data_IF_099910654049
#
_entry.id   IF_099910654049
#
_cell.length_a   1.000
_cell.length_b   1.000
_cell.length_c   1.000
_cell.angle_alpha   90.00
_cell.angle_beta   90.00
_cell.angle_gamma   90.00
#
_symmetry.space_group_name_H-M   'P 1'
#
loop_
_entity.id
_entity.type
_entity.pdbx_description
1 polymer ?
#
# COMPACT_ATOMS: atom_id res chain seq x y z
N UNK A 1 -29.30 -36.41 49.66
CA UNK A 1 -28.36 -35.24 49.38
C UNK A 1 -27.86 -35.94 47.79
N UNK A 2 -28.47 -35.46 46.85
CA UNK A 2 -27.40 -35.89 45.49
C UNK A 2 -26.07 -35.59 45.64
N UNK A 3 -25.09 -36.44 45.18
CA UNK A 3 -23.62 -36.37 44.93
C UNK A 3 -23.16 -35.16 44.12
N UNK A 4 -22.49 -34.07 44.39
CA UNK A 4 -22.33 -32.44 43.57
C UNK A 4 -20.88 -33.19 42.81
N UNK A 5 -21.58 -33.70 41.76
CA UNK A 5 -20.33 -33.80 40.61
C UNK A 5 -18.81 -33.15 40.77
N UNK A 6 -18.21 -33.62 40.45
CA UNK A 6 -16.96 -33.43 40.34
C UNK A 6 -16.75 -32.38 39.57
N UNK A 7 -16.08 -31.05 39.84
CA UNK A 7 -15.78 -30.11 39.45
C UNK A 7 -15.07 -30.55 38.10
N UNK A 8 -15.06 -29.48 36.90
CA UNK A 8 -14.49 -30.72 35.63
C UNK A 8 -13.02 -30.36 35.46
N UNK A 9 -12.10 -31.25 35.74
CA UNK A 9 -10.97 -31.04 34.92
C UNK A 9 -10.51 -30.58 34.63
N UNK A 10 -10.15 -29.13 35.30
CA UNK A 10 -8.94 -28.27 34.71
C UNK A 10 -8.12 -28.39 33.16
N UNK A 11 -8.11 -28.29 32.05
CA UNK A 11 -7.53 -28.59 31.10
C UNK A 11 -6.03 -28.62 31.46
N UNK A 12 -5.31 -29.48 31.18
CA UNK A 12 -3.58 -29.91 31.64
C UNK A 12 -2.52 -28.27 31.20
N UNK A 13 -2.21 -27.67 32.20
CA UNK A 13 -1.91 -26.51 31.66
C UNK A 13 -0.29 -26.66 31.02
N UNK A 14 -0.22 -26.21 29.81
CA UNK A 14 1.22 -26.42 28.74
C UNK A 14 2.15 -26.22 30.38
N UNK A 15 2.78 -27.26 29.90
CA UNK A 15 4.03 -27.57 30.45
C UNK A 15 5.55 -26.00 29.50
N UNK A 16 6.13 -25.32 30.59
CA UNK A 16 6.83 -24.60 29.71
C UNK A 16 7.93 -24.83 28.87
N UNK A 17 8.48 -26.19 28.73
CA UNK A 17 8.77 -26.55 27.45
C UNK A 17 7.89 -25.99 26.21
N UNK A 18 6.81 -27.10 26.10
CA UNK A 18 6.05 -26.47 25.12
C UNK A 18 5.38 -25.14 25.04
N UNK A 19 5.27 -24.37 25.13
CA UNK A 19 5.20 -23.01 25.61
C UNK A 19 6.14 -22.02 24.89
N UNK A 20 7.54 -22.57 25.11
CA UNK A 20 8.75 -22.24 24.71
C UNK A 20 8.76 -22.47 23.24
N UNK A 21 8.29 -23.63 22.85
CA UNK A 21 8.58 -24.25 21.33
C UNK A 21 7.27 -23.75 20.44
N UNK A 22 6.25 -23.77 21.16
CA UNK A 22 5.10 -23.43 20.42
C UNK A 22 5.41 -21.31 20.34
N UNK A 23 6.39 -20.53 20.82
CA UNK A 23 7.16 -19.57 21.06
C UNK A 23 8.07 -19.29 19.57
N UNK A 24 8.98 -20.42 19.51
CA UNK A 24 10.33 -20.43 18.74
C UNK A 24 9.68 -20.69 17.96
N UNK A 25 8.62 -21.71 17.51
CA UNK A 25 7.86 -22.00 16.22
C UNK A 25 7.36 -20.52 15.62
N UNK A 26 6.37 -20.29 16.43
CA UNK A 26 5.71 -18.74 15.86
C UNK A 26 6.75 -17.84 15.57
N UNK A 27 7.91 -17.55 16.20
CA UNK A 27 9.52 -16.75 15.34
C UNK A 27 9.71 -17.18 14.33
N UNK A 28 9.53 -18.08 14.00
CA UNK A 28 10.54 -18.11 12.57
C UNK A 28 9.48 -18.10 11.40
N UNK A 29 8.33 -17.88 11.31
CA UNK A 29 7.26 -17.44 10.41
C UNK A 29 7.27 -15.94 10.10
N UNK A 30 7.42 -15.54 11.39
CA UNK A 30 7.57 -13.74 11.55
C UNK A 30 8.80 -13.49 11.29
N UNK A 31 9.94 -14.00 11.40
CA UNK A 31 11.30 -13.71 10.73
C UNK A 31 11.50 -13.63 9.23
N UNK A 32 10.51 -14.86 9.04
CA UNK A 32 11.08 -15.08 7.18
C UNK A 32 9.93 -13.94 6.33
N UNK A 33 8.77 -13.70 7.27
CA UNK A 33 8.08 -12.50 6.41
C UNK A 33 8.89 -11.54 6.80
N UNK A 34 9.40 -10.97 7.98
CA UNK A 34 10.37 -9.98 7.82
C UNK A 34 11.33 -9.56 7.09
N UNK A 35 11.71 -10.87 6.79
CA UNK A 35 13.34 -10.92 5.89
C UNK A 35 12.73 -10.70 4.32
N UNK A 36 11.36 -10.83 4.05
CA UNK A 36 10.95 -10.95 2.93
C UNK A 36 10.62 -9.42 2.74
N UNK A 37 10.31 -8.69 3.30
CA UNK A 37 10.04 -7.74 3.60
C UNK A 37 10.71 -6.36 3.48
N UNK A 38 12.13 -7.15 4.11
CA UNK A 38 13.22 -6.28 4.53
C UNK A 38 13.47 -5.85 2.95
N UNK A 39 13.82 -7.13 2.11
CA UNK A 39 14.07 -7.15 0.90
C UNK A 39 13.48 -6.84 -0.08
N UNK A 40 12.09 -6.61 -0.47
CA UNK A 40 11.73 -5.79 -1.34
C UNK A 40 11.82 -4.48 -0.87
N UNK A 41 11.74 -3.93 0.58
CA UNK A 41 11.77 -2.50 0.80
C UNK A 41 13.55 -2.05 0.21
N UNK A 42 14.34 -2.79 0.34
CA UNK A 42 15.25 -2.41 0.43
C UNK A 42 15.97 -2.43 -1.48
N UNK A 43 15.31 -3.12 -2.12
CA UNK A 43 15.51 -3.66 -3.57
C UNK A 43 14.88 -1.96 -4.10
N UNK A 44 13.17 -1.40 -3.68
CA UNK A 44 12.71 -0.11 -3.87
C UNK A 44 13.83 0.97 -3.46
N UNK A 45 14.21 0.92 -2.37
CA UNK A 45 15.29 2.10 -2.06
C UNK A 45 16.66 2.21 -2.88
N UNK A 46 16.99 0.66 -3.41
CA UNK A 46 17.90 0.93 -4.22
C UNK A 46 17.76 1.59 -5.52
N UNK A 47 17.01 1.34 -5.92
CA UNK A 47 16.10 1.45 -7.28
C UNK A 47 16.09 3.52 -6.75
N UNK A 48 15.82 3.94 -6.03
CA UNK A 48 15.20 5.43 -5.45
C UNK A 48 16.48 6.06 -5.25
N UNK A 49 17.57 5.47 -5.18
CA UNK A 49 19.07 5.83 -4.38
C UNK A 49 19.86 6.45 -5.84
N UNK A 50 19.72 5.66 -6.85
CA UNK A 50 19.73 5.36 -8.30
C UNK A 50 19.01 7.14 -8.95
N UNK A 51 18.26 7.48 -8.13
CA UNK A 51 17.46 8.82 -8.71
C UNK A 51 16.22 8.52 -9.82
N UNK A 52 16.22 6.87 -9.81
CA UNK A 52 15.06 6.52 -10.50
C UNK A 52 13.78 6.46 -9.62
N UNK A 53 13.04 7.06 -9.02
CA UNK A 53 12.09 7.65 -8.50
C UNK A 53 11.03 6.69 -9.13
N UNK A 54 10.63 7.09 -10.07
CA UNK A 54 9.64 6.17 -10.84
C UNK A 54 9.66 4.33 -10.92
N UNK A 55 10.67 4.16 -11.47
CA UNK A 55 10.89 2.64 -11.31
C UNK A 55 11.01 2.08 -9.80
N UNK A 56 11.30 3.07 -9.15
CA UNK A 56 11.41 2.59 -7.50
C UNK A 56 9.39 2.05 -7.52
N UNK A 57 8.70 3.09 -7.64
CA UNK A 57 7.24 3.15 -7.34
C UNK A 57 6.46 2.04 -8.33
N UNK A 58 7.01 1.41 -9.54
CA UNK A 58 6.98 0.82 -10.02
C UNK A 58 6.85 -0.94 -9.52
N UNK A 59 8.30 -0.56 -9.10
CA UNK A 59 8.29 -1.92 -8.21
C UNK A 59 8.01 -2.39 -6.74
N UNK A 60 7.81 -1.28 -5.92
CA UNK A 60 6.86 -1.29 -5.22
C UNK A 60 5.18 -1.66 -5.18
N UNK A 61 4.90 -0.93 -7.00
CA UNK A 61 3.36 -1.48 -6.94
C UNK A 61 3.26 -2.86 -7.45
N UNK A 62 4.61 -3.29 -8.28
CA UNK A 62 4.35 -4.88 -8.79
C UNK A 62 4.65 -5.83 -7.32
N UNK A 63 5.25 -5.51 -6.12
CA UNK A 63 5.50 -6.18 -5.04
C UNK A 63 4.56 -7.12 -4.76
N UNK A 64 4.82 -8.39 -4.81
CA UNK A 64 3.63 -8.98 -3.99
C UNK A 64 3.00 -9.48 -2.40
N UNK A 65 4.32 -8.44 -1.98
CA UNK A 65 4.08 -8.31 -0.35
C UNK A 65 3.54 -6.54 0.24
N UNK A 66 1.89 -7.04 0.22
CA UNK A 66 1.40 -5.77 0.78
C UNK A 66 1.80 -5.06 1.77
N UNK A 67 2.29 -5.47 2.80
CA UNK A 67 2.96 -4.57 3.83
C UNK A 67 4.10 -4.16 3.28
N UNK A 68 5.17 -4.75 2.18
CA UNK A 68 5.90 -3.71 1.92
C UNK A 68 5.65 -2.52 1.35
N UNK A 69 4.75 -3.18 -0.07
CA UNK A 69 4.11 -1.85 -0.29
C UNK A 69 3.19 -0.64 0.96
N UNK A 70 2.73 -0.64 1.67
CA UNK A 70 2.43 -0.24 3.18
C UNK A 70 3.78 0.61 3.14
N UNK A 71 4.64 -0.09 3.52
CA UNK A 71 6.05 0.94 3.84
C UNK A 71 6.36 1.73 3.53
N UNK A 72 6.60 1.54 2.29
CA UNK A 72 7.06 2.36 0.66
C UNK A 72 6.32 3.64 0.79
N UNK A 73 4.86 3.37 0.76
CA UNK A 73 3.38 4.07 0.64
C UNK A 73 3.75 5.12 1.91
N UNK A 74 3.80 4.68 3.08
CA UNK A 74 4.11 5.65 4.02
C UNK A 74 5.36 6.64 3.96
N UNK A 75 6.58 5.75 3.70
CA UNK A 75 7.44 6.75 3.48
C UNK A 75 7.16 8.11 2.52
N UNK A 76 6.75 7.70 1.52
CA UNK A 76 6.16 8.43 0.09
C UNK A 76 5.40 9.63 0.21
N UNK A 77 4.79 9.64 1.47
CA UNK A 77 3.64 10.42 1.58
C UNK A 77 4.68 11.54 2.56
N UNK A 78 5.79 11.14 3.31
CA UNK A 78 6.37 12.62 3.92
C UNK A 78 7.07 13.48 2.76
N UNK A 79 7.62 12.44 1.43
CA UNK A 79 8.03 13.51 0.44
C UNK A 79 7.63 13.44 -1.03
N UNK A 80 5.64 14.43 -0.95
CA UNK A 80 5.36 14.66 -1.81
C UNK A 80 5.84 15.55 -3.16
N UNK A 81 6.90 16.09 -2.87
CA UNK A 81 7.83 17.12 -3.76
C UNK A 81 8.26 16.28 -5.23
N UNK A 82 8.64 14.87 -4.24
CA UNK A 82 9.10 13.60 -5.32
C UNK A 82 8.24 13.08 -6.41
N UNK A 83 7.18 13.17 -6.13
CA UNK A 83 6.23 12.93 -6.92
C UNK A 83 5.67 13.24 -8.15
N UNK A 84 5.03 12.45 -9.04
CA UNK A 84 5.15 13.26 -10.37
C UNK A 84 3.49 12.73 -10.92
N UNK A 85 2.82 13.44 -11.69
CA UNK A 85 1.43 12.30 -12.67
C UNK A 85 1.76 11.14 -12.65
N UNK A 86 2.82 10.76 -13.50
CA UNK A 86 3.19 9.21 -13.33
C UNK A 86 3.19 8.16 -12.13
N UNK A 87 3.57 9.03 -11.10
CA UNK A 87 3.40 8.02 -9.73
C UNK A 87 2.41 7.88 -9.46
N UNK A 88 1.47 8.76 -9.74
CA UNK A 88 -0.09 8.63 -8.95
C UNK A 88 -0.38 7.53 -9.99
N UNK A 89 -0.47 7.91 -11.05
CA UNK A 89 -1.15 6.54 -12.53
C UNK A 89 -0.54 5.42 -11.78
N UNK A 90 0.77 5.34 -11.41
CA UNK A 90 1.65 3.38 -11.42
C UNK A 90 0.89 3.22 -10.12
N UNK A 91 0.91 4.11 -9.36
CA UNK A 91 0.10 3.98 -7.56
C UNK A 91 -0.93 3.33 -7.58
N UNK A 92 -1.95 4.03 -7.95
CA UNK A 92 -3.53 4.58 -7.80
C UNK A 92 -4.51 2.75 -8.31
N UNK A 93 -4.10 1.83 -9.32
CA UNK A 93 -4.04 0.70 -9.21
C UNK A 93 -3.91 -0.30 -8.04
N UNK A 94 -2.89 0.21 -7.74
CA UNK A 94 -2.36 -1.16 -6.41
C UNK A 94 -2.76 -0.90 -4.86
N UNK A 95 -2.64 1.04 -4.77
CA UNK A 95 -3.43 1.30 -3.84
C UNK A 95 -5.04 0.84 -3.38
N UNK A 96 -5.98 1.11 -4.52
CA UNK A 96 -7.28 0.14 -5.42
C UNK A 96 -7.71 -0.28 -4.62
N UNK A 97 -6.75 -1.42 -5.01
CA UNK A 97 -6.75 -2.81 -4.39
C UNK A 97 -6.12 -3.02 -2.39
N UNK A 98 -5.64 -2.46 -2.36
CA UNK A 98 -5.12 -2.37 -0.93
C UNK A 98 -6.43 -2.29 0.21
N UNK A 99 -7.63 -0.69 -0.71
CA UNK A 99 -8.08 -0.34 0.01
C UNK A 99 -9.46 -1.40 0.36
N UNK A 100 -9.67 -2.02 -0.49
CA UNK A 100 -10.58 -3.88 -0.33
C UNK A 100 -9.66 -4.76 0.19
N UNK A 101 -8.81 -4.20 0.74
CA UNK A 101 -8.04 -5.70 1.60
C UNK A 101 -8.88 -6.03 3.02
N UNK A 102 -8.55 -7.48 3.07
CA UNK A 102 -9.08 -7.93 4.76
C UNK A 102 -8.19 -7.54 5.42
N UNK A 103 -7.07 -6.96 5.46
CA UNK A 103 -6.19 -6.34 6.28
C UNK A 103 -6.41 -4.80 6.60
N UNK A 104 -7.38 -4.44 8.08
CA UNK A 104 -8.10 -2.99 8.20
C UNK A 104 -7.03 -2.23 7.89
N UNK A 105 -5.41 -2.49 8.59
CA UNK A 105 -4.08 -1.38 8.55
C UNK A 105 -3.54 -1.48 7.10
N UNK A 106 -3.63 -2.17 6.51
CA UNK A 106 -3.37 -1.89 4.39
C UNK A 106 -4.34 -0.98 4.18
N UNK A 107 -5.86 -1.44 4.04
CA UNK A 107 -7.10 -0.35 3.86
C UNK A 107 -6.60 1.57 3.92
N UNK A 108 -6.37 1.62 5.65
CA UNK A 108 -6.07 2.66 6.28
C UNK A 108 -4.75 3.17 5.45
N UNK A 109 -3.59 2.66 5.55
CA UNK A 109 -2.70 2.84 4.74
C UNK A 109 -2.17 3.46 3.46
N UNK A 110 -3.37 2.36 2.59
CA UNK A 110 -3.63 2.46 0.81
C UNK A 110 -4.44 4.36 0.95
N UNK A 111 -5.51 4.09 1.11
CA UNK A 111 -6.34 5.88 1.91
C UNK A 111 -5.66 6.89 2.22
N UNK A 112 -4.68 6.81 2.90
CA UNK A 112 -3.34 7.39 3.39
C UNK A 112 -2.97 7.74 1.94
N UNK A 113 -2.39 7.22 1.93
CA UNK A 113 -1.46 7.48 0.44
C UNK A 113 -2.27 7.44 -1.09
N UNK A 114 -3.39 7.47 -1.05
CA UNK A 114 -4.56 8.10 -2.04
C UNK A 114 -4.58 9.68 -1.64
N UNK A 115 -4.93 9.96 -0.44
CA UNK A 115 -5.40 11.21 -0.10
C UNK A 115 -4.28 12.02 -0.21
N UNK A 116 -3.17 11.86 0.02
CA UNK A 116 -1.69 12.66 -0.16
C UNK A 116 -1.45 12.76 -1.44
N UNK A 117 -1.55 11.57 -2.36
CA UNK A 117 -1.74 11.79 -3.89
C UNK A 117 -2.94 12.76 -4.41
N UNK A 118 -3.93 12.86 -4.04
CA UNK A 118 -5.09 13.05 -4.58
C UNK A 118 -4.99 14.55 -3.54
N UNK A 119 -4.45 14.97 -2.75
CA UNK A 119 -4.00 16.61 -2.29
C UNK A 119 -2.85 16.95 -3.49
N UNK A 120 -2.18 16.59 -3.67
CA UNK A 120 -0.51 16.69 -4.10
C UNK A 120 -0.90 17.25 -5.87
N UNK A 121 -2.29 16.33 -6.11
CA UNK A 121 -2.45 16.58 -7.95
C UNK A 121 -4.26 17.34 -8.48
N UNK A 122 -4.68 17.32 -6.71
CA UNK A 122 -5.95 17.67 -7.65
C UNK A 122 -6.38 18.99 -8.18
N UNK A 123 -5.79 19.84 -8.14
CA UNK A 123 -5.59 21.27 -8.56
C UNK A 123 -5.15 21.04 -10.58
N UNK A 124 -4.18 20.17 -10.43
CA UNK A 124 -4.02 19.73 -12.03
C UNK A 124 -4.87 18.88 -12.84
N UNK A 125 -5.39 17.63 -11.79
CA UNK A 125 -6.70 17.43 -12.93
C UNK A 125 -7.76 18.15 -12.85
N UNK A 126 -8.12 18.60 -12.09
CA UNK A 126 -9.25 19.67 -12.45
C UNK A 126 -9.08 20.60 -13.60
N UNK A 127 -7.94 21.19 -13.04
CA UNK A 127 -7.42 22.50 -14.26
C UNK A 127 -7.43 21.40 -16.20
N UNK A 128 -6.71 20.33 -15.91
CA UNK A 128 -6.60 19.14 -17.34
C UNK A 128 -8.04 18.95 -17.87
N UNK A 129 -8.99 18.84 -16.75
CA UNK A 129 -10.15 18.08 -17.25
C UNK A 129 -10.99 18.71 -17.63
N UNK A 130 -11.20 19.80 -16.79
CA UNK A 130 -12.12 21.49 -16.52
C UNK A 130 -11.77 22.32 -17.59
N UNK A 131 -10.26 22.36 -17.78
CA UNK A 131 -9.48 23.99 -19.19
C UNK A 131 -10.10 23.51 -20.62
N UNK A 132 -9.82 25.06 -20.90
CA UNK A 132 -10.01 25.34 -22.59
C UNK A 132 -9.12 24.31 -23.11
N UNK A 133 -10.02 23.58 -24.35
CA UNK A 133 -8.97 22.73 -25.13
C UNK A 133 -7.91 23.65 -26.04
N UNK A 134 -6.26 24.16 -25.71
CA UNK A 134 -5.67 25.25 -26.78
C UNK A 134 -5.70 25.10 -28.22
N UNK A 135 -5.66 25.85 -28.93
CA UNK A 135 -5.65 25.67 -29.90
C UNK A 135 -4.05 25.07 -31.03
N UNK A 136 -4.31 24.35 -31.14
CA UNK A 136 -2.74 23.24 -31.78
C UNK A 136 -3.22 21.74 -31.57
N UNK A 137 -1.65 20.99 -31.78
CA UNK A 137 -1.33 20.17 -31.37
C UNK A 137 -0.54 19.82 -30.19
N UNK A 138 -0.89 19.99 -28.91
CA UNK A 138 -0.16 19.76 -28.13
C UNK A 138 -0.44 18.58 -27.78
N UNK A 139 0.32 17.41 -28.10
CA UNK A 139 1.01 16.23 -27.54
C UNK A 139 1.01 15.78 -26.03
N UNK A 140 1.92 16.79 -25.46
CA UNK A 140 1.79 16.79 -23.83
C UNK A 140 1.03 17.38 -23.32
N UNK A 141 -0.04 18.13 -23.47
CA UNK A 141 -1.49 18.59 -23.03
C UNK A 141 -2.20 17.60 -22.88
N UNK A 142 -2.98 16.60 -24.28
CA UNK A 142 -3.68 15.60 -24.64
C UNK A 142 -2.90 14.51 -23.52
N UNK A 143 -1.81 14.20 -23.49
CA UNK A 143 -1.42 13.17 -22.85
C UNK A 143 -2.12 13.30 -21.26
N UNK A 144 -1.18 14.52 -20.99
CA UNK A 144 -1.58 14.84 -19.27
C UNK A 144 -3.23 14.72 -19.11
N UNK A 145 -3.83 15.35 -19.60
CA UNK A 145 -5.57 15.64 -20.23
C UNK A 145 -5.59 13.74 -19.95
N UNK A 146 -5.36 13.17 -20.73
CA UNK A 146 -5.55 11.38 -21.01
C UNK A 146 -5.43 10.78 -19.28
N UNK A 147 -4.12 10.94 -18.81
CA UNK A 147 -3.68 10.43 -17.79
C UNK A 147 -4.73 10.97 -16.49
N UNK A 148 -4.77 12.20 -16.42
CA UNK A 148 -6.04 12.75 -15.47
C UNK A 148 -7.58 12.61 -15.37
N UNK A 149 -7.75 12.42 -16.85
CA UNK A 149 -9.06 11.60 -17.00
C UNK A 149 -9.29 9.74 -16.39
N UNK A 150 -7.97 9.23 -16.47
CA UNK A 150 -7.95 8.20 -16.13
C UNK A 150 -8.10 7.65 -14.99
N UNK A 151 -7.47 8.69 -13.99
CA UNK A 151 -6.92 8.64 -12.57
C UNK A 151 -8.24 9.27 -12.10
N UNK A 152 -8.97 10.28 -12.65
CA UNK A 152 -10.46 10.83 -12.02
C UNK A 152 -11.29 9.24 -12.01
N UNK A 153 -11.19 8.45 -13.21
CA UNK A 153 -11.99 7.17 -13.59
C UNK A 153 -11.75 5.99 -12.80
N UNK A 154 -10.70 6.15 -12.01
CA UNK A 154 -10.62 5.17 -11.20
C UNK A 154 -10.44 5.04 -9.99
N UNK A 155 -10.68 6.23 -9.55
CA UNK A 155 -10.27 7.08 -7.84
C UNK A 155 -12.28 6.89 -8.02
N UNK A 156 -13.15 7.48 -9.12
CA UNK A 156 -14.43 7.41 -8.75
C UNK A 156 -14.96 5.70 -8.46
N UNK A 157 -13.93 5.18 -9.79
CA UNK A 157 -14.69 3.41 -8.98
C UNK A 157 -14.20 2.87 -7.76
N UNK A 158 -13.03 3.56 -7.27
CA UNK A 158 -12.45 2.79 -6.59
C UNK A 158 -13.11 3.08 -5.13
N UNK A 159 -14.04 4.39 -4.71
CA UNK A 159 -14.88 5.25 -4.10
C UNK A 159 -16.56 4.87 -4.06
N UNK A 160 -16.95 4.06 -5.41
CA UNK A 160 -18.29 3.17 -5.59
C UNK A 160 -18.84 2.27 -4.81
#
# INVERSE_FOLDING_TARGET
VYPIPPPPLEPPQPDEASMLDDMVQGSEGVREQLDTRLRHVRECLAVWRRGDVQGSLAAAAGCSDDGAVCDVMSCLAKVPHSLTLDSFVTLLPRLAKLLSSTNQDHAVSSMHAIQVLVRTFSDLIRLSLSGPHPPGVDITAEERRRKCWDLHKELRAACA
#
